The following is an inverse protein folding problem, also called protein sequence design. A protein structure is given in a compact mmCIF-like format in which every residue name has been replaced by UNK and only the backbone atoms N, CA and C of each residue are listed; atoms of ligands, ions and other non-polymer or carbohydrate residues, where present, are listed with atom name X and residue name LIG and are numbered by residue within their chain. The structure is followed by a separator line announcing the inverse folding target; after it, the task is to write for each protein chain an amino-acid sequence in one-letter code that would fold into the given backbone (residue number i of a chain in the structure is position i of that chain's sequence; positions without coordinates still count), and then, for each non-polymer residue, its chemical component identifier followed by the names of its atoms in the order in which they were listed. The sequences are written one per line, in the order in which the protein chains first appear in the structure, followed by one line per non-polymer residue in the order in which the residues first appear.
data_IF_974905338998
#
_entry.id   IF_974905338998
#
_cell.length_a   1.000
_cell.length_b   1.000
_cell.length_c   1.000
_cell.angle_alpha   90.00
_cell.angle_beta   90.00
_cell.angle_gamma   90.00
#
_symmetry.space_group_name_H-M   'P 1'
#
loop_
_entity.id
_entity.type
_entity.pdbx_description
1 polymer ?
#
# COMPACT_ATOMS: atom_id res chain seq x y z
N UNK A 1 -40.63 -14.70 -15.63
CA UNK A 1 -40.65 -13.30 -15.42
C UNK A 1 -39.84 -12.64 -14.27
N UNK A 2 -39.41 -13.26 -13.01
CA UNK A 2 -38.62 -12.91 -11.95
C UNK A 2 -37.26 -12.50 -12.09
N UNK A 3 -37.21 -13.15 -13.26
CA UNK A 3 -35.09 -12.94 -13.49
C UNK A 3 -35.24 -11.61 -14.68
N UNK A 4 -36.19 -11.07 -14.95
CA UNK A 4 -36.14 -9.63 -15.96
C UNK A 4 -35.81 -8.37 -14.74
N UNK A 5 -36.35 -8.24 -13.40
CA UNK A 5 -35.98 -7.70 -12.07
C UNK A 5 -34.98 -7.47 -12.31
N UNK A 6 -34.53 -8.86 -11.66
CA UNK A 6 -33.01 -8.91 -11.82
C UNK A 6 -31.96 -8.46 -12.23
N UNK A 7 -32.35 -8.65 -14.12
CA UNK A 7 -31.81 -7.86 -15.19
C UNK A 7 -31.50 -6.47 -14.92
N UNK A 8 -32.97 -5.96 -14.61
CA UNK A 8 -32.82 -4.57 -14.60
C UNK A 8 -32.40 -3.71 -13.46
N UNK A 9 -32.36 -4.40 -12.32
CA UNK A 9 -31.76 -3.77 -11.28
C UNK A 9 -29.94 -4.03 -11.32
N UNK A 10 -29.82 -5.12 -12.07
CA UNK A 10 -28.31 -5.29 -12.01
C UNK A 10 -27.52 -3.80 -13.40
N UNK A 11 -28.63 -3.47 -14.59
CA UNK A 11 -27.95 -2.05 -15.27
C UNK A 11 -28.26 -1.55 -14.76
N UNK A 12 -29.32 -0.92 -13.50
CA UNK A 12 -29.34 0.17 -13.30
C UNK A 12 -27.81 0.36 -11.83
N UNK A 13 -27.47 -0.39 -11.07
CA UNK A 13 -26.47 -0.16 -10.78
C UNK A 13 -24.72 -0.59 -11.39
N UNK A 14 -25.04 -0.81 -12.66
CA UNK A 14 -24.06 -0.73 -13.48
C UNK A 14 -24.03 0.49 -13.53
N UNK A 15 -25.05 1.54 -14.01
CA UNK A 15 -24.96 2.57 -15.04
C UNK A 15 -24.84 3.48 -13.39
N UNK A 16 -25.26 3.44 -12.80
CA UNK A 16 -25.46 4.50 -11.32
C UNK A 16 -23.40 4.30 -10.97
N UNK A 17 -22.97 2.96 -10.71
CA UNK A 17 -21.54 2.90 -10.69
C UNK A 17 -20.58 3.41 -11.78
N UNK A 18 -21.15 3.28 -13.21
CA UNK A 18 -20.52 4.45 -14.15
C UNK A 18 -20.22 6.10 -13.61
N UNK A 19 -21.45 6.74 -13.34
CA UNK A 19 -21.76 7.52 -13.14
C UNK A 19 -20.94 8.31 -11.98
N UNK A 20 -20.82 7.60 -10.50
CA UNK A 20 -20.34 8.06 -9.34
C UNK A 20 -19.29 7.82 -9.27
N UNK A 21 -18.54 6.59 -9.59
CA UNK A 21 -17.26 6.35 -9.90
C UNK A 21 -16.57 5.83 -7.79
N UNK A 22 -17.86 5.41 -7.49
CA UNK A 22 -17.68 5.08 -5.80
C UNK A 22 -17.00 3.94 -5.36
N UNK A 23 -17.03 2.85 -6.42
CA UNK A 23 -16.75 1.17 -6.52
C UNK A 23 -17.87 0.69 -5.25
N UNK A 24 -19.28 1.02 -5.28
CA UNK A 24 -20.34 0.52 -4.43
C UNK A 24 -21.25 -0.29 -4.84
N UNK A 25 -21.75 0.54 -5.47
CA UNK A 25 -22.69 -0.65 -6.56
C UNK A 25 -22.40 -1.42 -7.65
N UNK A 26 -21.21 -2.03 -7.94
CA UNK A 26 -20.59 -2.59 -8.45
C UNK A 26 -20.44 -3.74 -7.86
N UNK A 27 -20.72 -3.76 -6.36
CA UNK A 27 -20.80 -5.29 -5.62
C UNK A 27 -21.99 -5.96 -5.27
N UNK A 28 -22.62 -4.55 -5.59
CA UNK A 28 -24.78 -5.16 -5.32
C UNK A 28 -24.64 -5.70 -6.64
N UNK A 29 -24.02 -5.32 -8.23
CA UNK A 29 -24.72 -5.73 -8.86
C UNK A 29 -24.15 -7.18 -9.68
N UNK A 30 -22.72 -7.18 -8.62
CA UNK A 30 -22.64 -9.02 -9.06
C UNK A 30 -23.73 -9.65 -7.64
N UNK A 31 -23.86 -9.09 -6.82
CA UNK A 31 -24.87 -9.61 -5.88
C UNK A 31 -26.62 -9.93 -6.67
N UNK A 32 -26.78 -9.41 -7.68
CA UNK A 32 -27.93 -9.34 -8.66
C UNK A 32 -27.73 -10.27 -9.36
N UNK A 33 -26.41 -10.34 -10.07
CA UNK A 33 -26.59 -11.98 -10.60
C UNK A 33 -27.02 -13.18 -9.48
N UNK A 34 -26.50 -12.96 -8.55
CA UNK A 34 -26.78 -14.38 -7.92
C UNK A 34 -28.18 -14.20 -7.35
N UNK A 35 -28.93 -12.98 -7.06
CA UNK A 35 -30.37 -13.05 -7.60
C UNK A 35 -31.04 -13.38 -8.49
N UNK A 36 -30.12 -13.24 -9.74
CA UNK A 36 -30.69 -13.54 -10.94
C UNK A 36 -31.17 -15.44 -11.09
N UNK A 37 -29.24 -15.88 -10.54
CA UNK A 37 -28.63 -17.32 -10.84
C UNK A 37 -30.05 -17.88 -10.18
N UNK A 38 -30.29 -17.58 -9.10
CA UNK A 38 -31.62 -18.34 -7.91
C UNK A 38 -32.87 -18.49 -8.72
N UNK A 39 -33.01 -16.77 -9.40
CA UNK A 39 -34.15 -16.90 -9.99
C UNK A 39 -34.21 -17.98 -11.43
N UNK A 40 -33.85 -18.38 -12.07
CA UNK A 40 -33.02 -19.00 -12.89
C UNK A 40 -33.38 -20.66 -12.67
N UNK A 41 -33.29 -21.12 -11.29
CA UNK A 41 -33.15 -21.90 -10.77
C UNK A 41 -34.59 -22.06 -10.04
N UNK A 42 -35.62 -21.15 -10.32
CA UNK A 42 -36.76 -21.42 -9.95
C UNK A 42 -36.74 -21.48 -8.49
N UNK A 43 -35.66 -20.70 -7.80
CA UNK A 43 -35.95 -20.32 -6.39
C UNK A 43 -37.38 -18.90 -5.94
N UNK A 44 -37.70 -19.13 -5.00
CA UNK A 44 -38.70 -18.42 -4.57
C UNK A 44 -38.35 -17.01 -4.08
N UNK A 45 -38.97 -15.65 -4.04
CA UNK A 45 -38.16 -14.42 -3.84
C UNK A 45 -37.45 -14.44 -2.74
N UNK A 46 -37.75 -15.12 -1.55
CA UNK A 46 -36.91 -15.42 -0.23
C UNK A 46 -35.61 -15.79 -0.78
N UNK A 47 -35.53 -16.84 -1.58
CA UNK A 47 -34.39 -17.76 -1.95
C UNK A 47 -33.63 -16.74 -2.78
N UNK A 48 -34.00 -15.79 -3.85
CA UNK A 48 -33.74 -14.75 -4.44
C UNK A 48 -33.01 -13.67 -3.61
N UNK A 49 -33.89 -13.19 -2.78
CA UNK A 49 -33.22 -11.91 -1.83
C UNK A 49 -32.47 -12.28 -0.94
N UNK A 50 -32.32 -13.53 -0.24
CA UNK A 50 -30.95 -14.07 0.44
C UNK A 50 -29.95 -14.33 -0.46
N UNK A 51 -29.66 -14.70 -1.64
CA UNK A 51 -28.89 -15.06 -2.28
C UNK A 51 -27.97 -13.59 -2.69
N UNK A 52 -28.99 -12.57 -3.20
CA UNK A 52 -28.69 -11.09 -3.50
C UNK A 52 -27.50 -10.74 -2.21
N UNK A 53 -28.60 -10.53 -1.15
CA UNK A 53 -27.89 -10.09 0.36
C UNK A 53 -26.87 -10.42 0.91
N UNK A 54 -26.47 -12.25 0.44
CA UNK A 54 -25.64 -12.70 1.10
C UNK A 54 -24.06 -12.23 0.06
N UNK A 55 -24.47 -12.57 -1.30
CA UNK A 55 -23.52 -12.09 -1.65
C UNK A 55 -22.76 -10.92 -2.26
N UNK A 56 -23.39 -9.73 -1.80
CA UNK A 56 -23.30 -8.32 -2.21
C UNK A 56 -22.70 -8.00 -0.39
N UNK A 57 -22.94 -8.61 0.85
CA UNK A 57 -22.38 -8.31 1.84
C UNK A 57 -21.34 -8.93 2.13
N UNK A 58 -20.59 -10.46 1.27
CA UNK A 58 -19.93 -10.93 1.44
C UNK A 58 -18.62 -10.24 0.75
N UNK A 59 -18.85 -9.46 -0.77
CA UNK A 59 -17.63 -8.94 -1.33
C UNK A 59 -17.58 -7.61 -1.39
N UNK A 60 -18.48 -6.88 -0.16
CA UNK A 60 -18.20 -5.68 0.81
C UNK A 60 -17.27 -6.22 2.00
N UNK A 61 -17.63 -7.15 2.38
CA UNK A 61 -16.47 -7.34 4.00
C UNK A 61 -15.37 -7.80 3.48
N UNK A 62 -15.12 -8.73 2.39
CA UNK A 62 -14.15 -9.01 1.26
C UNK A 62 -13.20 -8.13 1.12
N UNK A 63 -13.82 -6.75 0.68
CA UNK A 63 -13.19 -5.40 0.27
C UNK A 63 -12.15 -5.40 0.93
N UNK A 64 -12.30 -4.82 2.85
CA UNK A 64 -11.28 -4.63 3.31
C UNK A 64 -10.24 -5.65 3.66
N UNK A 65 -10.57 -6.97 4.04
CA UNK A 65 -8.77 -7.69 3.71
C UNK A 65 -8.22 -7.82 2.34
N UNK A 66 -8.87 -7.53 1.45
CA UNK A 66 -8.37 -7.81 -0.03
C UNK A 66 -7.79 -6.76 -0.31
N UNK A 67 -8.41 -5.39 -0.35
CA UNK A 67 -7.51 -3.94 -0.01
C UNK A 67 -6.15 -3.98 0.42
N UNK A 68 -6.18 -4.35 2.01
CA UNK A 68 -5.35 -4.99 2.95
C UNK A 68 -4.03 -5.49 2.02
N UNK A 69 -4.51 -6.89 1.59
CA UNK A 69 -3.60 -7.84 1.02
C UNK A 69 -3.30 -7.26 -0.23
N UNK A 70 -3.55 -6.46 -0.75
CA UNK A 70 -2.81 -6.04 -2.33
C UNK A 70 -1.86 -4.58 -2.05
N UNK A 71 -2.54 -4.03 -1.00
CA UNK A 71 -1.37 -2.69 -0.59
C UNK A 71 -0.28 -3.30 0.04
N UNK A 72 -0.80 -4.30 1.12
CA UNK A 72 0.37 -4.66 2.35
C UNK A 72 1.63 -5.11 1.39
N UNK A 73 1.38 -5.67 -0.12
CA UNK A 73 2.32 -6.36 -0.70
C UNK A 73 2.61 -5.15 -1.79
N UNK A 74 2.47 -3.79 -1.00
CA UNK A 74 3.52 -2.60 -1.71
C UNK A 74 3.61 -1.76 -0.22
N UNK A 75 3.59 -2.81 0.80
CA UNK A 75 4.48 -1.88 1.69
C UNK A 75 6.05 -3.23 1.82
N UNK A 76 6.63 -2.43 0.47
CA UNK A 76 7.99 -2.30 0.42
C UNK A 76 8.45 -1.52 1.11
N UNK A 77 8.98 -1.50 1.64
CA UNK A 77 10.13 -0.71 2.85
C UNK A 77 10.82 0.26 1.67
N UNK A 78 9.96 1.59 1.76
CA UNK A 78 10.47 2.42 0.87
C UNK A 78 12.02 2.73 0.33
N UNK A 79 12.56 2.23 -0.46
CA UNK A 79 13.83 2.54 -0.66
C UNK A 79 15.07 2.78 0.30
N UNK A 80 14.61 3.69 1.60
CA UNK A 80 15.55 4.16 2.22
C UNK A 80 15.92 2.76 3.16
N UNK A 81 15.08 1.59 3.69
CA UNK A 81 15.78 0.68 4.51
C UNK A 81 16.37 -0.22 3.95
N UNK A 82 16.46 0.07 2.47
CA UNK A 82 17.35 -0.92 1.39
C UNK A 82 19.52 -0.58 1.80
N UNK A 83 18.80 0.71 2.29
CA UNK A 83 20.72 1.28 2.13
C UNK A 83 21.44 1.26 3.61
N UNK A 84 20.39 0.67 4.91
CA UNK A 84 20.98 -0.22 5.73
C UNK A 84 22.16 -1.02 5.53
N UNK A 85 23.31 -1.15 5.60
CA UNK A 85 24.39 -2.02 5.26
C UNK A 85 25.16 -1.56 3.71
N UNK A 86 24.85 -0.50 3.59
CA UNK A 86 25.25 -0.29 2.25
C UNK A 86 26.36 0.57 2.37
N UNK A 87 27.41 0.73 1.68
CA UNK A 87 29.01 1.67 2.06
C UNK A 87 28.05 3.35 0.61
N UNK A 88 28.44 4.40 1.74
CA UNK A 88 27.88 5.55 1.57
C UNK A 88 29.30 6.69 1.57
N UNK A 89 29.61 7.30 0.44
CA UNK A 89 31.13 8.44 0.46
C UNK A 89 30.50 9.81 1.40
N UNK A 90 31.36 10.43 2.21
CA UNK A 90 31.70 11.30 2.94
C UNK A 90 31.71 12.59 1.97
N UNK A 91 30.53 13.65 1.37
CA UNK A 91 30.91 14.51 1.18
C UNK A 91 31.68 15.82 1.70
N UNK A 92 30.54 15.94 2.89
CA UNK A 92 31.01 16.98 3.70
C UNK A 92 31.64 16.17 4.98
N UNK A 93 32.25 16.43 5.69
CA UNK A 93 32.74 16.13 7.13
C UNK A 93 31.38 16.24 8.23
N UNK A 94 31.55 14.99 8.76
CA UNK A 94 30.56 14.36 9.70
C UNK A 94 31.38 14.74 11.19
N UNK A 95 30.19 15.50 11.91
CA UNK A 95 30.67 16.01 13.06
C UNK A 95 28.97 16.42 13.55
N UNK A 96 28.72 15.50 14.88
CA UNK A 96 27.56 15.25 15.48
C UNK A 96 27.27 17.01 16.50
N UNK A 97 28.75 16.98 16.69
CA UNK A 97 28.39 18.54 17.53
C UNK A 97 28.10 19.66 17.22
N UNK A 98 28.90 19.73 15.80
CA UNK A 98 28.58 20.95 14.65
C UNK A 98 27.09 20.82 14.20
N UNK A 99 26.42 19.40 14.19
CA UNK A 99 25.03 19.16 13.26
C UNK A 99 25.88 19.21 11.97
N UNK A 100 26.69 18.86 11.64
CA UNK A 100 27.15 18.98 9.71
C UNK A 100 27.56 17.49 9.70
N UNK A 101 26.65 17.05 8.37
CA UNK A 101 27.28 16.10 7.85
C UNK A 101 26.93 15.57 6.34
N UNK A 102 27.17 15.31 5.30
CA UNK A 102 26.40 14.89 4.23
C UNK A 102 27.60 13.64 3.52
N UNK A 103 26.74 12.24 3.20
CA UNK A 103 27.20 11.39 2.00
C UNK A 103 26.11 10.89 1.14
N UNK A 104 27.25 10.18 0.00
CA UNK A 104 26.44 10.48 -1.33
C UNK A 104 26.18 8.78 -1.41
N UNK A 105 25.59 7.81 -1.33
CA UNK A 105 24.82 6.82 -1.57
C UNK A 105 24.17 6.17 -2.57
N UNK A 106 24.57 5.49 -3.72
CA UNK A 106 23.63 5.24 -5.46
C UNK A 106 23.87 6.87 -5.73
N UNK A 107 24.43 7.66 -5.30
CA UNK A 107 24.04 9.00 -6.69
C UNK A 107 23.65 9.74 -5.83
N UNK A 108 22.83 9.42 -4.96
CA UNK A 108 21.88 10.70 -3.97
C UNK A 108 22.35 11.19 -2.80
N UNK A 109 22.57 12.50 -2.72
CA UNK A 109 23.43 13.08 -1.34
C UNK A 109 21.93 13.28 -0.18
N UNK A 110 22.65 12.82 1.06
CA UNK A 110 22.05 12.19 2.30
C UNK A 110 22.32 12.91 3.16
N UNK A 111 21.61 13.61 4.36
CA UNK A 111 22.07 13.76 5.66
C UNK A 111 22.98 12.68 6.56
N UNK A 112 24.11 13.29 6.88
CA UNK A 112 24.59 12.17 7.72
C UNK A 112 25.19 12.03 9.15
N UNK A 113 24.92 11.25 10.04
CA UNK A 113 25.23 11.60 11.35
C UNK A 113 26.41 10.33 11.63
N UNK A 114 27.26 10.46 12.31
CA UNK A 114 28.06 9.69 12.74
C UNK A 114 27.36 8.99 14.23
N UNK A 115 27.82 7.44 14.07
CA UNK A 115 26.93 6.08 15.10
C UNK A 115 27.29 6.79 16.41
N UNK A 116 28.74 7.20 16.83
CA UNK A 116 29.62 7.43 17.68
C UNK A 116 29.68 9.53 17.89
N UNK A 117 28.91 10.13 18.73
CA UNK A 117 29.09 10.69 18.56
C UNK A 117 30.19 12.23 19.08
N UNK A 118 31.39 10.82 19.40
CA UNK A 118 32.81 11.40 19.89
C UNK A 118 33.99 11.09 18.39
N UNK A 119 32.83 10.95 17.23
CA UNK A 119 33.43 10.23 15.85
C UNK A 119 33.36 11.75 14.62
N UNK A 120 34.77 11.93 14.86
CA UNK A 120 34.38 13.38 13.29
C UNK A 120 35.41 12.41 12.41
N UNK A 121 34.27 12.22 11.07
CA UNK A 121 34.80 11.45 9.67
C UNK A 121 34.93 12.37 8.77
N UNK A 122 35.89 12.63 8.30
CA UNK A 122 36.32 13.39 7.34
C UNK A 122 36.32 13.39 5.87
N UNK A 123 35.42 14.32 4.91
CA UNK A 123 35.00 14.34 3.46
C UNK A 123 35.72 13.21 2.85
N UNK A 124 35.49 12.65 2.14
CA UNK A 124 36.27 11.63 1.25
C UNK A 124 36.23 9.80 1.93
N UNK A 125 35.86 9.56 3.07
CA UNK A 125 36.08 8.78 3.73
C UNK A 125 34.71 7.51 3.19
N UNK A 126 34.81 6.69 3.39
CA UNK A 126 33.53 5.33 2.75
C UNK A 126 33.66 5.07 4.31
N UNK A 127 32.14 5.29 4.54
CA UNK A 127 31.27 4.60 5.77
C UNK A 127 29.95 3.94 5.47
N UNK A 128 29.79 2.77 6.16
CA UNK A 128 28.68 1.87 6.28
C UNK A 128 27.59 2.34 7.20
N UNK A 129 26.48 2.42 6.58
CA UNK A 129 25.32 2.98 7.28
C UNK A 129 24.59 1.93 7.91
N UNK A 130 24.53 1.93 9.25
CA UNK A 130 24.05 1.03 10.55
C UNK A 130 22.50 1.28 10.64
N UNK A 131 22.07 2.48 10.32
CA UNK A 131 20.28 2.35 10.64
C UNK A 131 20.14 4.18 9.91
N UNK A 132 18.71 4.12 10.05
CA UNK A 132 18.32 5.70 9.26
C UNK A 132 17.25 6.11 10.68
N UNK A 133 17.44 7.32 10.90
CA UNK A 133 17.06 8.07 11.81
C UNK A 133 16.07 9.40 10.77
N UNK A 134 15.06 9.03 10.59
CA UNK A 134 13.99 9.88 9.19
C UNK A 134 14.47 9.96 8.15
N UNK A 135 15.62 11.83 8.47
CA UNK A 135 15.80 11.91 6.83
C UNK A 135 17.26 11.66 7.16
N UNK A 136 18.03 11.45 8.34
CA UNK A 136 19.49 11.22 8.02
C UNK A 136 19.80 9.67 8.26
N UNK A 137 20.99 9.68 7.78
CA UNK A 137 21.30 8.38 7.55
C UNK A 137 22.92 8.39 9.08
N UNK A 138 22.51 7.07 9.73
CA UNK A 138 23.34 7.11 10.74
C UNK A 138 24.64 6.41 10.12
N UNK A 139 25.49 6.41 10.32
CA UNK A 139 26.53 6.20 9.74
C UNK A 139 27.73 5.76 10.46
N UNK A 140 28.64 4.39 10.61
CA UNK A 140 30.27 3.93 10.91
C UNK A 140 31.17 4.17 10.25
N UNK A 141 32.58 4.23 10.55
CA UNK A 141 33.49 3.95 9.66
C UNK A 141 33.97 2.87 9.31
N UNK A 142 34.29 2.50 7.91
CA UNK A 142 34.16 0.59 7.64
C UNK A 142 35.82 0.59 7.76
N UNK A 143 35.99 0.13 9.05
CA UNK A 143 37.22 -0.21 9.33
C UNK A 143 37.98 -1.22 7.76
#
# INVERSE_FOLDING_TARGET
MAYVYWLIVFVILVAFEIATLQLVSIWFAVGAIGGLIASLLGGSLEIQLCAFLALSLILLLAVKPFADRMLKKKITKTNVDSLVGQTARVTSMIDNNNGFGTAVVKGQEWTALSANDDVVIPAGKLVVIVRISGVKLIVEEKK
#
